data_IF_981645637053
#
_entry.id   IF_981645637053
#
_cell.length_a   1.000
_cell.length_b   1.000
_cell.length_c   1.000
_cell.angle_alpha   90.00
_cell.angle_beta   90.00
_cell.angle_gamma   90.00
#
_symmetry.space_group_name_H-M   'P 1'
#
loop_
_entity.id
_entity.type
_entity.pdbx_description
1 polymer ?
#
# COMPACT_ATOMS: atom_id res chain seq x y z
N UNK A 1 34.21 18.85 24.84
CA UNK A 1 33.21 17.47 24.82
C UNK A 1 34.11 16.82 23.63
N UNK A 2 34.93 15.44 24.59
CA UNK A 2 35.60 14.39 23.47
C UNK A 2 34.63 14.23 22.55
N UNK A 3 35.13 14.14 20.85
CA UNK A 3 34.58 13.96 19.90
C UNK A 3 33.67 12.40 20.39
N UNK A 4 32.43 12.13 19.77
CA UNK A 4 31.95 10.84 19.60
C UNK A 4 33.08 9.43 19.11
N UNK A 5 33.48 8.81 19.91
CA UNK A 5 34.09 7.61 18.87
C UNK A 5 32.96 6.77 18.08
N UNK A 6 33.37 6.33 17.10
CA UNK A 6 31.82 5.63 16.20
C UNK A 6 30.89 4.56 16.43
N UNK A 7 31.67 4.16 17.63
CA UNK A 7 30.93 2.80 18.69
C UNK A 7 30.51 3.69 19.37
N UNK A 8 30.27 4.67 20.39
CA UNK A 8 29.45 5.47 20.96
C UNK A 8 28.32 6.32 19.77
N UNK A 9 28.72 6.57 19.11
CA UNK A 9 27.61 7.52 17.82
C UNK A 9 26.24 6.22 17.93
N UNK A 10 27.24 4.61 17.08
CA UNK A 10 26.27 3.81 16.98
C UNK A 10 25.59 3.52 18.07
N UNK A 11 25.77 3.19 19.52
CA UNK A 11 25.15 3.15 20.66
C UNK A 11 24.55 4.13 21.39
N UNK A 12 24.34 5.61 20.52
CA UNK A 12 23.49 6.16 20.74
C UNK A 12 22.77 6.46 19.82
N UNK A 13 22.68 6.01 18.30
CA UNK A 13 21.76 5.87 17.22
C UNK A 13 20.77 4.61 18.12
N UNK A 14 21.55 3.51 18.43
CA UNK A 14 20.48 2.32 18.84
C UNK A 14 19.06 2.94 19.85
N UNK A 15 20.24 3.81 20.80
CA UNK A 15 19.12 3.80 22.70
C UNK A 15 18.26 4.71 21.51
N UNK A 16 18.20 5.93 20.85
CA UNK A 16 17.46 6.65 20.41
C UNK A 16 16.29 5.78 19.64
N UNK A 17 16.80 5.27 18.92
CA UNK A 17 15.76 4.07 18.18
C UNK A 17 14.71 3.06 18.75
N UNK A 18 15.49 2.51 20.21
CA UNK A 18 14.70 2.31 20.87
C UNK A 18 13.97 3.11 21.26
N UNK A 19 14.18 4.56 21.75
CA UNK A 19 13.08 4.93 22.55
C UNK A 19 12.12 5.51 21.81
N UNK A 20 12.42 6.10 20.24
CA UNK A 20 11.37 5.99 19.21
C UNK A 20 10.66 4.96 19.01
N UNK A 21 10.94 3.56 19.34
CA UNK A 21 9.99 2.25 19.37
C UNK A 21 9.17 2.04 20.02
N UNK A 22 9.74 2.51 21.58
CA UNK A 22 9.07 2.44 23.09
C UNK A 22 7.67 3.76 22.70
N UNK A 23 8.05 4.47 22.47
CA UNK A 23 7.23 6.31 22.22
C UNK A 23 6.17 5.92 21.51
N UNK A 24 6.17 4.69 20.22
CA UNK A 24 5.54 4.85 19.68
C UNK A 24 5.75 5.20 17.91
N UNK A 25 6.70 6.42 18.06
CA UNK A 25 6.70 7.00 17.30
C UNK A 25 7.16 6.87 15.49
N UNK A 26 6.82 7.53 14.76
CA UNK A 26 6.76 7.11 13.12
C UNK A 26 7.98 7.23 12.94
N UNK A 27 8.93 8.65 12.81
CA UNK A 27 9.97 8.64 12.45
C UNK A 27 10.58 9.55 13.61
N UNK A 28 11.99 9.56 13.88
CA UNK A 28 13.30 10.12 13.91
C UNK A 28 13.75 10.54 12.90
N UNK A 29 14.22 12.52 13.56
CA UNK A 29 14.49 13.76 12.98
C UNK A 29 16.23 13.57 13.99
N UNK A 30 16.95 13.69 13.24
CA UNK A 30 18.66 14.11 12.81
C UNK A 30 18.74 15.63 12.60
N UNK A 31 18.93 16.37 13.14
CA UNK A 31 19.36 17.92 12.67
C UNK A 31 20.56 19.02 13.12
N UNK A 32 21.14 19.41 12.90
CA UNK A 32 22.20 20.59 13.45
C UNK A 32 21.12 21.64 14.01
N UNK A 33 22.14 21.95 15.02
CA UNK A 33 20.77 23.32 16.21
C UNK A 33 19.58 22.56 16.56
N UNK A 34 19.22 21.31 16.77
CA UNK A 34 17.64 20.75 16.87
C UNK A 34 18.06 19.58 17.94
N UNK A 35 17.51 19.00 18.93
CA UNK A 35 17.66 17.62 19.53
C UNK A 35 16.91 16.81 18.49
N UNK A 36 17.31 15.30 19.09
CA UNK A 36 16.74 14.77 18.35
C UNK A 36 15.30 14.36 18.93
N UNK A 37 14.40 14.51 17.47
CA UNK A 37 12.79 14.28 17.95
C UNK A 37 12.33 12.99 17.12
N UNK A 38 11.19 13.00 17.60
CA UNK A 38 10.37 11.91 17.19
C UNK A 38 9.13 12.23 16.83
N UNK A 39 8.33 12.34 15.55
CA UNK A 39 6.56 12.24 15.07
C UNK A 39 6.17 10.80 16.02
N UNK A 40 5.30 11.27 17.10
CA UNK A 40 4.49 9.94 17.76
C UNK A 40 2.60 10.82 17.07
N UNK A 41 1.59 10.14 17.20
CA UNK A 41 0.72 10.92 16.95
C UNK A 41 0.10 12.11 16.02
N UNK A 42 1.08 12.06 15.13
CA UNK A 42 0.91 13.70 14.33
C UNK A 42 1.65 14.74 15.20
N UNK A 43 2.25 14.26 15.93
CA UNK A 43 3.22 15.73 16.53
C UNK A 43 4.34 15.58 16.70
N UNK A 44 5.40 16.58 16.64
CA UNK A 44 6.99 16.30 17.16
C UNK A 44 7.57 16.46 18.49
N UNK A 45 7.82 15.54 19.27
CA UNK A 45 8.15 15.50 20.29
C UNK A 45 9.76 15.29 20.41
N UNK A 46 10.71 15.95 21.27
CA UNK A 46 12.10 15.92 21.69
C UNK A 46 12.30 14.56 22.36
N UNK A 47 13.17 13.46 22.07
CA UNK A 47 13.58 12.64 23.17
C UNK A 47 14.72 12.99 23.88
N UNK A 48 15.70 13.89 23.79
CA UNK A 48 16.13 14.97 24.49
C UNK A 48 15.79 16.20 24.68
N UNK A 49 16.53 16.76 25.68
CA UNK A 49 16.79 18.53 25.53
C UNK A 49 17.99 18.89 24.74
N UNK A 50 18.90 18.01 24.83
CA UNK A 50 20.33 18.71 24.19
C UNK A 50 20.09 18.68 22.27
N UNK A 51 20.66 19.80 22.13
CA UNK A 51 20.66 20.22 20.72
C UNK A 51 22.08 19.56 20.26
N UNK A 52 21.76 18.89 18.87
CA UNK A 52 23.08 18.25 18.07
C UNK A 52 24.01 19.43 17.41
N UNK A 53 25.05 18.97 17.45
CA UNK A 53 26.10 19.90 16.69
C UNK A 53 26.14 19.21 14.86
N UNK A 54 26.56 19.89 13.90
CA UNK A 54 27.09 19.54 13.10
C UNK A 54 27.80 18.24 12.69
N UNK A 55 29.19 18.07 13.88
CA UNK A 55 30.01 17.12 14.07
C UNK A 55 29.25 15.85 14.25
N UNK A 56 28.66 16.10 15.51
CA UNK A 56 27.58 15.13 16.10
C UNK A 56 27.11 14.45 15.09
N UNK A 57 25.78 15.19 14.13
CA UNK A 57 24.89 14.44 12.96
C UNK A 57 25.71 14.27 12.01
N UNK A 58 27.12 14.43 12.20
CA UNK A 58 27.73 13.74 10.40
C UNK A 58 27.89 12.01 11.04
N UNK A 59 28.65 12.29 12.53
CA UNK A 59 29.29 11.03 12.97
C UNK A 59 27.94 10.02 12.92
N UNK A 60 26.69 10.51 13.97
CA UNK A 60 25.74 9.69 13.51
C UNK A 60 25.69 9.02 12.15
N UNK A 61 25.10 9.98 11.46
CA UNK A 61 25.41 9.38 9.78
C UNK A 61 26.10 8.56 9.49
N UNK A 62 27.81 8.17 9.62
CA UNK A 62 28.15 7.81 9.30
C UNK A 62 28.09 6.98 9.87
N UNK A 63 27.95 6.35 11.08
CA UNK A 63 28.17 5.22 12.20
C UNK A 63 27.00 4.43 11.82
N UNK A 64 25.90 4.49 11.06
CA UNK A 64 25.07 3.33 10.37
C UNK A 64 25.19 3.34 9.35
N UNK A 65 26.05 3.74 8.28
CA UNK A 65 26.62 3.65 7.20
C UNK A 65 27.85 2.62 7.41
N UNK A 66 27.29 1.37 5.96
CA UNK A 66 28.40 0.95 5.58
C UNK A 66 29.54 1.72 4.56
N UNK A 67 30.78 1.05 3.96
CA UNK A 67 31.49 1.59 3.27
C UNK A 67 30.98 2.22 2.12
N UNK A 68 30.68 1.30 1.43
CA UNK A 68 29.36 2.15 0.11
C UNK A 68 28.67 3.12 0.71
N UNK A 69 27.86 2.89 1.09
CA UNK A 69 27.07 3.52 1.38
C UNK A 69 27.72 5.46 2.17
N UNK A 70 28.60 5.39 2.17
CA UNK A 70 30.16 6.06 2.70
C UNK A 70 29.93 7.02 1.49
N UNK A 71 30.45 6.29 1.31
CA UNK A 71 31.60 6.31 -0.46
C UNK A 71 30.24 7.44 -1.34
N UNK A 72 29.20 6.48 -1.66
CA UNK A 72 27.58 6.99 -2.26
C UNK A 72 27.39 8.62 -1.30
N UNK A 73 27.76 8.29 -0.24
CA UNK A 73 26.76 10.00 0.68
C UNK A 73 27.89 10.82 -0.21
N UNK A 74 29.18 10.73 0.13
CA UNK A 74 30.11 11.68 -0.09
C UNK A 74 29.72 12.12 -1.70
N UNK A 75 29.01 11.01 -2.44
CA UNK A 75 29.24 11.84 -3.50
C UNK A 75 28.49 12.23 -4.57
N UNK A 76 27.10 11.86 -3.81
CA UNK A 76 25.26 11.91 -4.13
C UNK A 76 24.90 13.32 -3.20
N UNK A 77 25.31 13.26 -2.05
CA UNK A 77 25.14 14.40 -0.95
C UNK A 77 23.61 13.97 -0.23
N UNK A 78 23.04 12.69 -0.82
CA UNK A 78 22.21 11.87 -0.18
C UNK A 78 22.60 10.22 -0.05
N UNK A 79 21.88 10.08 0.18
CA UNK A 79 21.88 8.17 0.43
C UNK A 79 21.05 7.74 1.16
N UNK A 80 20.13 6.15 0.51
CA UNK A 80 18.81 6.16 1.05
C UNK A 80 19.34 4.26 1.40
N UNK A 81 18.93 3.76 2.70
CA UNK A 81 19.39 2.50 2.84
C UNK A 81 18.18 2.52 3.98
N UNK A 82 18.59 0.70 4.48
CA UNK A 82 17.89 -0.02 5.64
C UNK A 82 18.66 -0.22 6.39
N UNK A 83 18.01 -0.04 7.58
CA UNK A 83 18.95 -0.89 8.99
C UNK A 83 18.15 -2.13 10.06
N UNK A 84 18.57 -2.85 10.38
CA UNK A 84 18.26 -3.73 11.00
C UNK A 84 18.71 -3.82 12.86
N UNK A 85 18.03 -3.44 14.00
CA UNK A 85 18.15 -3.51 14.99
C UNK A 85 17.60 -4.62 15.91
N UNK A 86 18.52 -6.01 15.91
CA UNK A 86 17.85 -7.21 16.94
C UNK A 86 17.15 -6.74 18.27
N UNK A 87 15.79 -7.30 17.89
CA UNK A 87 14.99 -7.11 19.53
C UNK A 87 14.42 -5.74 19.52
N UNK A 88 14.37 -4.97 18.07
CA UNK A 88 13.83 -3.35 18.28
C UNK A 88 13.15 -3.05 17.35
N UNK A 89 13.30 -3.04 15.75
CA UNK A 89 12.70 -2.66 14.71
C UNK A 89 13.85 -2.70 13.09
N UNK A 90 13.31 -2.59 12.52
CA UNK A 90 13.61 -1.94 11.13
C UNK A 90 13.59 -0.87 10.90
N UNK A 91 14.57 0.15 9.93
CA UNK A 91 14.24 1.11 9.73
C UNK A 91 14.97 1.72 8.45
N UNK A 92 14.12 2.20 7.70
CA UNK A 92 14.62 3.20 6.80
C UNK A 92 14.96 4.21 7.14
N UNK A 93 16.50 4.57 6.62
CA UNK A 93 17.27 5.83 6.69
C UNK A 93 17.84 6.69 5.84
N UNK A 94 17.06 7.88 5.21
CA UNK A 94 17.20 9.21 4.76
C UNK A 94 18.19 9.63 4.89
N UNK A 95 19.52 10.10 4.55
CA UNK A 95 20.83 11.18 5.20
C UNK A 95 20.42 11.96 3.87
N UNK A 96 20.87 13.07 4.27
CA UNK A 96 21.29 13.78 3.45
C UNK A 96 21.83 15.50 3.79
N UNK A 97 22.54 16.37 3.30
CA UNK A 97 23.03 17.53 3.96
C UNK A 97 21.78 18.59 3.21
N UNK A 98 22.28 19.41 4.39
CA UNK A 98 21.29 20.97 4.45
C UNK A 98 21.58 21.80 5.10
N UNK A 99 22.11 23.00 4.53
CA UNK A 99 22.87 24.04 5.22
C UNK A 99 24.35 24.03 5.45
N UNK A 100 25.23 23.16 4.75
CA UNK A 100 26.46 22.32 4.85
C UNK A 100 26.53 21.49 6.26
N UNK A 101 25.29 21.14 6.63
CA UNK A 101 25.24 20.29 7.86
C UNK A 101 24.70 18.65 6.85
N UNK A 102 25.30 17.70 7.92
CA UNK A 102 24.37 16.39 7.95
C UNK A 102 23.10 16.29 8.66
N UNK A 103 21.67 16.33 7.95
CA UNK A 103 20.48 15.54 8.36
C UNK A 103 20.05 14.25 7.92
N UNK A 104 18.96 13.85 8.64
CA UNK A 104 18.45 12.26 8.49
C UNK A 104 17.51 12.54 9.12
N UNK A 105 16.54 11.14 8.71
CA UNK A 105 15.32 11.28 9.05
C UNK A 105 15.12 9.42 8.84
N UNK A 106 14.62 8.88 9.80
CA UNK A 106 14.65 7.45 10.15
C UNK A 106 13.38 7.19 10.46
N UNK A 107 12.56 6.29 9.66
CA UNK A 107 11.36 5.89 9.67
C UNK A 107 11.67 4.06 10.01
N UNK A 108 10.76 3.88 11.61
CA UNK A 108 10.41 2.55 11.60
C UNK A 108 9.49 1.56 10.56
N UNK A 109 10.16 1.02 10.16
CA UNK A 109 9.45 -0.74 9.27
C UNK A 109 8.67 -1.15 10.40
N UNK A 110 7.54 -1.62 10.23
CA UNK A 110 6.66 -1.92 10.71
C UNK A 110 7.04 -3.77 11.06
N UNK A 111 7.25 -4.37 11.93
CA UNK A 111 7.74 -5.01 12.35
C UNK A 111 6.62 -6.65 12.45
N UNK A 112 5.67 -6.51 12.94
CA UNK A 112 4.51 -6.71 13.29
C UNK A 112 3.56 -7.28 11.88
N UNK A 113 3.51 -8.51 11.63
CA UNK A 113 3.20 -8.62 9.76
C UNK A 113 1.23 -9.07 10.39
N UNK A 114 0.31 -8.41 9.76
CA UNK A 114 -0.76 -8.72 10.43
C UNK A 114 -1.48 -9.45 9.63
N UNK A 115 -2.26 -10.66 9.65
CA UNK A 115 -2.93 -11.81 9.02
C UNK A 115 -4.09 -11.47 8.38
N UNK A 116 -4.37 -12.26 7.71
CA UNK A 116 -5.31 -11.90 6.47
C UNK A 116 -6.89 -11.55 7.45
N UNK A 117 -7.19 -12.32 8.15
CA UNK A 117 -8.02 -12.06 8.96
C UNK A 117 -8.28 -10.88 9.45
N UNK A 118 -7.16 -10.59 10.50
CA UNK A 118 -6.78 -9.33 11.20
C UNK A 118 -7.35 -8.12 10.00
N UNK A 119 -6.99 -8.33 8.84
CA UNK A 119 -7.18 -7.11 8.04
C UNK A 119 -8.46 -6.98 7.69
N UNK A 120 -9.33 -7.91 8.18
CA UNK A 120 -10.75 -8.60 7.43
C UNK A 120 -10.54 -8.40 5.84
N UNK A 121 -9.52 -8.91 5.42
CA UNK A 121 -8.99 -9.33 3.76
C UNK A 121 -9.99 -10.56 3.22
N UNK A 122 -10.80 -10.72 2.24
CA UNK A 122 -11.92 -11.98 1.54
C UNK A 122 -10.74 -12.77 1.68
N UNK A 123 -11.53 -14.01 2.30
CA UNK A 123 -11.00 -15.41 2.56
C UNK A 123 -10.46 -15.87 1.29
N UNK A 124 -10.93 -15.72 0.20
CA UNK A 124 -10.12 -16.29 -1.23
C UNK A 124 -8.88 -15.85 -1.15
N UNK A 125 -8.46 -14.95 -0.40
CA UNK A 125 -6.65 -14.11 -0.77
C UNK A 125 -6.13 -15.73 0.06
N UNK A 126 -6.84 -16.71 0.70
CA UNK A 126 -5.99 -17.41 1.19
C UNK A 126 -5.76 -18.70 0.56
N UNK A 127 -6.66 -18.77 -0.51
CA UNK A 127 -7.09 -20.05 -1.92
C UNK A 127 -5.21 -19.80 -2.37
N UNK A 128 -5.73 -18.10 -3.39
CA UNK A 128 -5.18 -17.57 -4.19
C UNK A 128 -3.73 -18.11 -3.77
N UNK A 129 -3.12 -17.21 -2.75
CA UNK A 129 -1.59 -17.69 -2.22
C UNK A 129 -1.22 -19.43 -2.20
N UNK A 130 -2.28 -20.06 -2.01
CA UNK A 130 -1.88 -22.02 -2.05
C UNK A 130 -1.94 -22.56 -3.40
N UNK A 131 -2.14 -21.74 -3.97
CA UNK A 131 -1.55 -21.70 -6.19
C UNK A 131 -0.41 -22.28 -5.90
N UNK A 132 -0.05 -23.18 -6.85
CA UNK A 132 1.23 -23.81 -7.19
C UNK A 132 1.78 -22.88 -8.11
N UNK A 133 0.94 -22.45 -8.98
CA UNK A 133 1.65 -21.61 -10.04
C UNK A 133 0.62 -20.63 -10.89
N UNK A 134 1.55 -19.66 -11.29
CA UNK A 134 0.42 -18.43 -11.95
C UNK A 134 0.81 -16.79 -11.76
N UNK A 135 0.56 -15.86 -12.35
CA UNK A 135 0.46 -14.34 -11.59
C UNK A 135 -0.34 -14.23 -11.04
N UNK A 136 0.11 -13.60 -9.76
CA UNK A 136 -1.18 -12.60 -8.91
C UNK A 136 -0.75 -11.40 -8.55
N UNK A 137 -1.52 -10.69 -9.39
CA UNK A 137 -1.08 -9.28 -8.81
C UNK A 137 -2.09 -8.34 -7.73
N UNK A 138 -1.39 -7.56 -6.95
CA UNK A 138 -1.84 -6.94 -5.98
C UNK A 138 -1.87 -5.42 -6.03
N UNK A 139 -2.83 -4.34 -6.32
CA UNK A 139 -3.10 -3.56 -7.28
C UNK A 139 -3.41 -2.07 -6.52
N UNK A 140 -3.09 -1.35 -6.99
CA UNK A 140 -3.38 0.34 -6.08
C UNK A 140 -2.58 1.50 -6.04
N UNK A 141 -3.41 2.74 -5.59
CA UNK A 141 -2.36 3.66 -5.31
C UNK A 141 -1.56 3.67 -4.55
N UNK A 142 -0.60 4.97 -4.36
CA UNK A 142 0.47 4.56 -3.40
C UNK A 142 -0.31 4.93 -2.04
N UNK A 143 -0.44 3.98 -0.72
CA UNK A 143 -0.55 3.93 0.54
C UNK A 143 -1.87 3.26 0.69
N UNK A 144 -2.18 2.40 -0.60
CA UNK A 144 -3.08 1.82 -0.50
C UNK A 144 -3.47 0.56 0.59
N UNK A 145 -2.29 0.41 0.63
CA UNK A 145 -1.77 -1.43 1.53
C UNK A 145 -1.89 -2.32 0.91
N UNK A 146 -0.92 -2.10 -0.17
CA UNK A 146 -0.43 -3.35 -1.11
C UNK A 146 0.31 -4.30 -0.86
N UNK A 147 1.56 -3.59 -0.03
CA UNK A 147 2.49 -4.38 0.99
C UNK A 147 1.97 -5.16 2.22
N UNK A 148 1.11 -4.54 2.97
CA UNK A 148 0.64 -5.32 3.81
C UNK A 148 -0.53 -6.30 2.96
N UNK A 149 -0.90 -6.32 2.23
CA UNK A 149 -1.93 -7.32 1.52
C UNK A 149 -1.10 -8.46 1.41
N UNK A 150 0.62 -8.21 0.53
CA UNK A 150 0.94 -9.55 0.09
C UNK A 150 1.76 -9.58 1.30
N UNK A 151 1.92 -9.38 2.49
CA UNK A 151 2.35 -9.71 3.84
C UNK A 151 1.90 -10.45 4.21
N UNK A 152 0.93 -10.48 4.19
CA UNK A 152 -0.17 -11.01 5.37
C UNK A 152 -0.08 -12.23 4.18
N UNK A 153 -0.39 -12.43 2.74
CA UNK A 153 -0.89 -13.21 1.79
C UNK A 153 0.02 -14.64 2.09
N UNK A 154 1.86 -13.55 2.12
CA UNK A 154 3.36 -14.30 2.10
C UNK A 154 3.55 -15.40 3.52
N UNK A 155 3.10 -14.65 4.52
CA UNK A 155 2.81 -15.00 5.79
C UNK A 155 1.92 -15.99 6.30
N UNK A 156 0.72 -16.09 5.31
CA UNK A 156 -0.46 -17.23 5.43
C UNK A 156 0.58 -18.32 4.51
N UNK A 157 0.88 -18.23 3.36
CA UNK A 157 1.75 -19.35 2.73
C UNK A 157 2.68 -20.27 3.61
N UNK A 158 3.64 -19.13 4.15
CA UNK A 158 4.85 -19.29 4.97
C UNK A 158 4.29 -20.32 6.24
N UNK A 159 3.13 -20.66 7.04
CA UNK A 159 2.74 -21.00 8.03
C UNK A 159 2.29 -22.04 7.29
N UNK A 160 1.39 -22.29 6.33
CA UNK A 160 0.66 -23.59 6.08
C UNK A 160 1.68 -24.42 4.58
N UNK A 161 2.41 -23.83 4.21
CA UNK A 161 3.24 -24.76 2.92
C UNK A 161 4.58 -24.82 3.21
N UNK A 162 5.23 -25.93 3.25
CA UNK A 162 6.81 -25.77 3.09
C UNK A 162 7.26 -25.61 1.34
N UNK A 163 8.37 -24.86 1.41
CA UNK A 163 9.17 -24.62 0.13
C UNK A 163 9.64 -23.41 0.03
N UNK A 164 9.94 -22.69 -0.26
CA UNK A 164 10.79 -21.52 -0.68
C UNK A 164 10.09 -20.43 -1.23
N UNK A 165 10.44 -18.96 -0.69
CA UNK A 165 9.89 -17.97 -1.04
C UNK A 165 10.58 -16.57 -0.96
N UNK A 166 10.79 -16.45 -2.36
CA UNK A 166 11.85 -15.84 -2.34
C UNK A 166 11.26 -13.97 -3.03
N UNK A 167 11.60 -13.14 -2.13
CA UNK A 167 11.04 -11.64 -2.47
C UNK A 167 12.43 -10.69 -2.96
N UNK A 168 12.01 -10.02 -4.05
CA UNK A 168 13.01 -9.13 -4.31
C UNK A 168 12.16 -7.88 -4.41
N UNK A 169 12.70 -6.78 -3.47
CA UNK A 169 12.12 -5.56 -3.13
C UNK A 169 12.76 -4.44 -3.13
N UNK A 170 12.35 -3.11 -2.90
CA UNK A 170 13.48 -1.97 -2.94
C UNK A 170 12.52 -0.96 -2.59
N UNK A 171 12.47 -0.61 -0.42
CA UNK A 171 13.04 -1.98 0.36
C UNK A 171 12.39 -2.31 0.37
N UNK A 172 13.00 -3.64 1.37
CA UNK A 172 12.19 -4.49 1.88
C UNK A 172 11.61 -4.23 3.11
N UNK A 173 9.79 -4.15 2.81
CA UNK A 173 8.67 -3.43 3.76
C UNK A 173 8.46 -4.53 4.74
N UNK A 174 8.62 -5.94 4.72
CA UNK A 174 7.90 -6.53 5.83
C UNK A 174 9.16 -7.74 5.78
N UNK A 175 9.37 -7.92 7.01
CA UNK A 175 10.96 -9.09 7.23
C UNK A 175 9.79 -10.68 7.40
N UNK A 176 9.66 -11.56 6.87
CA UNK A 176 9.34 -12.77 7.36
C UNK A 176 9.99 -13.46 8.16
N UNK A 177 9.85 -14.09 9.11
CA UNK A 177 10.70 -15.10 9.61
C UNK A 177 10.16 -16.59 8.94
N UNK A 178 11.40 -16.99 8.41
CA UNK A 178 11.14 -18.40 8.17
C UNK A 178 10.37 -19.35 8.94
N UNK A 179 9.06 -20.28 8.76
CA UNK A 179 8.49 -21.01 9.24
C UNK A 179 8.69 -22.41 8.33
N UNK A 180 7.26 -22.70 8.04
CA UNK A 180 7.07 -24.16 7.07
C UNK A 180 7.90 -24.03 5.95
N UNK A 181 7.97 -22.39 5.23
CA UNK A 181 8.51 -22.19 4.30
C UNK A 181 10.17 -21.43 4.44
N UNK A 182 10.85 -21.46 3.73
CA UNK A 182 12.41 -20.67 3.87
C UNK A 182 11.99 -19.14 3.13
N UNK A 183 11.82 -18.13 3.71
CA UNK A 183 11.47 -17.08 3.45
C UNK A 183 12.86 -16.07 2.88
N UNK A 184 13.65 -15.66 1.79
CA UNK A 184 14.64 -15.26 1.31
C UNK A 184 14.25 -13.93 0.95
N UNK A 185 14.55 -13.01 1.41
CA UNK A 185 14.56 -11.10 1.16
C UNK A 185 15.60 -10.55 0.39
N UNK A 186 15.68 -10.20 -0.76
CA UNK A 186 16.48 -9.37 -1.69
C UNK A 186 16.59 -8.22 -1.72
N UNK A 187 16.93 -7.39 -1.32
CA UNK A 187 16.55 -5.57 -1.74
C UNK A 187 17.65 -5.17 -2.29
N UNK A 188 17.13 -4.54 -3.76
CA UNK A 188 17.83 -3.73 -4.85
C UNK A 188 18.75 -2.41 -4.03
N UNK A 189 19.55 -2.55 -4.76
CA UNK A 189 21.01 -2.05 -4.15
C UNK A 189 21.80 -2.29 -2.88
N UNK A 190 21.45 -3.36 -2.09
CA UNK A 190 22.02 -4.14 -0.60
C UNK A 190 22.35 -5.42 -1.09
N UNK A 191 21.53 -6.26 -1.31
CA UNK A 191 21.84 -7.76 -1.79
C UNK A 191 21.92 -7.82 -2.95
N UNK A 192 21.89 -7.23 -4.03
CA UNK A 192 20.82 -7.82 -5.16
C UNK A 192 21.72 -6.08 -5.86
N UNK A 193 22.52 -6.06 -7.17
CA UNK A 193 22.72 -4.70 -7.72
C UNK A 193 21.95 -4.13 -8.70
N UNK A 194 20.78 -5.09 -9.01
CA UNK A 194 19.56 -4.68 -9.78
C UNK A 194 18.04 -5.62 -9.80
N UNK A 195 17.47 -4.95 -10.40
CA UNK A 195 16.07 -5.84 -10.23
C UNK A 195 16.75 -6.95 -11.56
N UNK A 196 17.36 -6.66 -12.89
CA UNK A 196 17.65 -7.59 -13.61
C UNK A 196 18.43 -8.76 -13.00
N UNK A 197 19.54 -8.58 -12.49
CA UNK A 197 20.52 -9.46 -11.79
C UNK A 197 19.74 -10.38 -10.88
N UNK A 198 18.70 -9.44 -9.99
CA UNK A 198 17.89 -9.89 -8.76
C UNK A 198 16.86 -11.63 -9.55
N UNK A 199 16.22 -10.94 -10.33
CA UNK A 199 14.92 -11.83 -10.89
C UNK A 199 16.01 -12.87 -12.02
N UNK A 200 16.80 -12.73 -12.35
CA UNK A 200 17.28 -13.33 -13.94
C UNK A 200 18.04 -14.81 -12.67
N UNK A 201 18.49 -14.42 -11.18
CA UNK A 201 19.10 -15.45 -10.96
C UNK A 201 17.94 -16.08 -9.64
N UNK A 202 17.09 -15.58 -9.81
CA UNK A 202 16.26 -16.30 -8.71
C UNK A 202 15.43 -17.49 -9.10
N UNK A 203 15.56 -18.05 -10.48
CA UNK A 203 15.45 -19.30 -10.96
C UNK A 203 16.41 -20.33 -10.70
N UNK A 204 17.21 -19.79 -10.59
CA UNK A 204 18.54 -20.86 -9.89
C UNK A 204 18.63 -21.24 -8.24
N UNK A 205 17.90 -20.74 -7.96
CA UNK A 205 17.93 -20.53 -6.05
C UNK A 205 16.80 -21.58 -5.69
N UNK A 206 16.07 -22.36 -6.87
CA UNK A 206 15.31 -23.33 -6.61
C UNK A 206 13.77 -22.91 -5.47
N UNK A 207 13.42 -21.50 -6.06
CA UNK A 207 11.90 -21.26 -5.71
C UNK A 207 10.49 -21.61 -5.95
N UNK A 208 9.45 -21.62 -4.99
CA UNK A 208 8.26 -22.05 -5.02
C UNK A 208 7.41 -20.71 -5.23
N UNK A 209 7.42 -19.74 -4.59
CA UNK A 209 7.17 -18.48 -4.67
C UNK A 209 8.25 -17.56 -4.85
N UNK A 210 7.92 -16.46 -5.87
CA UNK A 210 8.77 -15.74 -6.07
C UNK A 210 7.67 -14.04 -5.64
N UNK A 211 8.29 -13.32 -5.29
CA UNK A 211 7.66 -11.95 -5.26
C UNK A 211 8.69 -10.66 -5.68
N UNK A 212 7.84 -9.58 -7.01
CA UNK A 212 8.43 -8.85 -7.10
C UNK A 212 7.77 -7.71 -6.66
N UNK A 213 8.19 -6.95 -5.95
CA UNK A 213 8.32 -6.05 -4.95
C UNK A 213 7.32 -4.68 -5.72
N UNK A 214 7.71 -4.32 -6.81
CA UNK A 214 6.80 -3.43 -7.99
C UNK A 214 7.21 -3.74 -9.82
N UNK A 215 5.89 -3.88 -10.36
CA UNK A 215 6.58 -4.09 -12.00
C UNK A 215 5.88 -2.95 -12.55
N UNK A 216 7.47 -2.19 -13.41
CA UNK A 216 7.18 -0.77 -13.54
C UNK A 216 7.55 -0.90 -15.00
N UNK A 217 8.25 -1.69 -15.05
CA UNK A 217 8.25 -1.98 -16.78
C UNK A 217 8.18 -3.25 -17.70
N UNK A 218 8.24 -3.23 -19.19
CA UNK A 218 7.82 -4.49 -19.83
C UNK A 218 9.15 -5.81 -19.28
N UNK A 219 10.62 -5.56 -19.12
CA UNK A 219 11.72 -6.25 -18.89
C UNK A 219 11.20 -7.02 -17.23
N UNK A 220 10.72 -6.26 -16.34
CA UNK A 220 10.25 -6.73 -15.11
C UNK A 220 8.75 -8.03 -15.26
N UNK A 221 7.76 -7.28 -16.09
CA UNK A 221 6.62 -7.51 -16.38
C UNK A 221 6.63 -9.21 -17.40
N UNK A 222 8.15 -9.27 -18.42
CA UNK A 222 8.14 -10.38 -18.99
C UNK A 222 8.62 -11.86 -17.70
N UNK A 223 9.43 -11.01 -16.70
CA UNK A 223 9.95 -11.97 -16.02
C UNK A 223 9.01 -12.79 -14.94
N UNK A 224 8.16 -11.84 -14.44
CA UNK A 224 6.84 -12.56 -14.05
C UNK A 224 5.87 -13.20 -14.32
N UNK A 225 6.14 -13.27 -16.05
CA UNK A 225 4.67 -14.16 -16.48
C UNK A 225 5.92 -14.99 -16.81
N UNK A 226 7.06 -15.19 -16.89
CA UNK A 226 8.09 -16.39 -17.25
C UNK A 226 7.95 -16.75 -15.82
N UNK A 227 8.17 -16.71 -14.78
CA UNK A 227 8.05 -17.15 -13.32
C UNK A 227 6.55 -17.71 -13.47
N UNK A 228 5.91 -17.43 -13.78
CA UNK A 228 3.80 -18.06 -13.67
C UNK A 228 4.09 -19.46 -14.70
N UNK A 229 4.99 -18.84 -15.77
CA UNK A 229 4.70 -20.47 -17.06
C UNK A 229 5.71 -21.16 -16.59
N UNK A 230 6.38 -20.87 -15.81
CA UNK A 230 7.61 -21.82 -15.58
C UNK A 230 7.48 -22.50 -14.16
N UNK A 231 5.95 -22.72 -13.58
CA UNK A 231 5.57 -23.34 -12.79
C UNK A 231 6.06 -23.05 -11.08
N UNK A 232 6.09 -21.49 -10.84
CA UNK A 232 6.34 -20.93 -9.96
C UNK A 232 5.05 -19.70 -9.31
N UNK A 233 4.15 -19.56 -8.32
CA UNK A 233 3.78 -18.32 -7.80
C UNK A 233 4.36 -17.26 -8.01
N UNK A 234 4.06 -16.51 -8.93
CA UNK A 234 4.89 -15.01 -8.96
C UNK A 234 3.53 -14.16 -8.52
N UNK A 235 3.97 -13.46 -7.59
CA UNK A 235 3.51 -12.55 -6.86
C UNK A 235 4.02 -10.88 -7.31
N UNK A 236 2.89 -9.96 -8.02
CA UNK A 236 4.21 -8.62 -7.78
C UNK A 236 2.88 -7.48 -7.58
N UNK A 237 3.30 -6.34 -7.54
CA UNK A 237 2.35 -5.27 -7.67
C UNK A 237 2.23 -4.24 -8.75
N UNK A 238 1.06 -3.41 -8.53
CA UNK A 238 1.44 -2.35 -9.85
C UNK A 238 0.41 -1.32 -9.54
N UNK A 239 0.58 0.14 -10.15
CA UNK A 239 -0.38 0.98 -9.65
C UNK A 239 -1.19 1.28 -10.78
N UNK A 240 -2.43 0.50 -10.35
CA UNK A 240 -3.52 0.63 -11.32
C UNK A 240 -4.76 0.75 -10.79
N UNK A 241 -5.84 1.22 -11.05
CA UNK A 241 -7.13 2.10 -9.91
C UNK A 241 -8.00 0.28 -9.83
N UNK A 242 -8.26 -0.48 -11.10
CA UNK A 242 -8.81 -1.42 -10.86
C UNK A 242 -8.32 -3.05 -11.53
N UNK A 243 -9.13 -3.93 -12.07
CA UNK A 243 -8.78 -5.04 -12.69
C UNK A 243 -8.23 -4.84 -13.94
N UNK A 244 -9.76 -4.22 -14.67
CA UNK A 244 -9.59 -3.76 -15.85
C UNK A 244 -8.37 -2.87 -16.33
N UNK A 245 -8.26 -1.78 -15.79
CA UNK A 245 -7.09 -0.72 -15.88
C UNK A 245 -5.99 -1.63 -15.78
N UNK A 246 -5.76 -2.89 -14.83
CA UNK A 246 -4.38 -3.61 -14.90
C UNK A 246 -3.87 -4.07 -15.74
N UNK A 247 -4.71 -4.51 -16.64
CA UNK A 247 -4.76 -5.55 -18.18
C UNK A 247 -4.20 -4.12 -19.02
N UNK A 248 -4.95 -3.14 -18.98
CA UNK A 248 -4.75 -2.50 -20.08
C UNK A 248 -3.17 -2.05 -19.76
N UNK A 249 -3.02 -1.26 -18.50
CA UNK A 249 -1.60 -0.70 -18.35
C UNK A 249 -0.62 -1.93 -18.74
N UNK A 250 -0.97 -2.71 -18.09
CA UNK A 250 0.30 -4.20 -18.88
C UNK A 250 0.42 -4.52 -20.36
N UNK A 251 -0.61 -4.12 -20.84
CA UNK A 251 -0.51 -3.86 -22.87
C UNK A 251 0.29 -2.48 -22.81
N UNK A 252 0.39 -1.51 -22.18
CA UNK A 252 0.98 -0.55 -22.39
C UNK A 252 2.72 -0.62 -22.33
N UNK A 253 3.00 -1.25 -21.55
CA UNK A 253 4.75 -2.09 -21.52
C UNK A 253 5.29 -2.20 -22.85
N UNK A 254 4.01 -2.98 -23.62
CA UNK A 254 4.55 -3.75 -24.68
C UNK A 254 4.17 -2.98 -26.13
N UNK A 255 5.20 -2.86 -27.56
CA UNK A 255 4.56 -2.81 -28.53
C UNK A 255 3.60 -3.40 -29.35
N UNK A 256 3.07 -2.87 -30.17
CA UNK A 256 1.90 -3.39 -31.00
C UNK A 256 1.76 -4.73 -31.24
N UNK A 257 3.26 -4.88 -31.89
CA UNK A 257 3.56 -6.26 -32.76
C UNK A 257 3.78 -7.62 -31.62
N UNK A 258 3.90 -6.71 -29.90
CA UNK A 258 3.92 -8.06 -28.95
C UNK A 258 2.80 -8.47 -28.11
N UNK A 259 1.65 -7.83 -28.52
CA UNK A 259 0.71 -7.70 -28.29
C UNK A 259 0.28 -9.33 -28.03
N UNK A 260 -0.34 -9.52 -29.16
CA UNK A 260 -0.96 -10.66 -29.59
C UNK A 260 -0.56 -11.90 -28.32
N UNK A 261 1.26 -12.03 -28.62
CA UNK A 261 2.14 -12.72 -27.05
C UNK A 261 1.70 -12.46 -25.90
N UNK A 262 1.60 -11.40 -25.56
CA UNK A 262 1.33 -10.93 -24.03
C UNK A 262 0.13 -11.60 -24.02
N UNK A 263 -0.96 -11.06 -24.71
CA UNK A 263 -2.72 -11.40 -24.24
C UNK A 263 -2.58 -12.95 -24.10
N UNK A 264 -1.85 -13.56 -24.96
CA UNK A 264 -1.88 -15.25 -24.97
C UNK A 264 -1.19 -15.65 -23.98
N UNK A 265 0.20 -15.01 -23.27
CA UNK A 265 0.37 -15.32 -22.27
C UNK A 265 0.35 -14.84 -20.62
N UNK A 266 -0.58 -13.81 -20.80
CA UNK A 266 -1.05 -13.82 -19.48
C UNK A 266 -2.76 -13.99 -19.29
N UNK A 267 -2.96 -14.86 -20.79
CA UNK A 267 -4.52 -15.24 -20.33
C UNK A 267 -4.72 -17.04 -19.88
N UNK A 268 -3.22 -17.50 -20.00
CA UNK A 268 -2.46 -18.77 -19.93
C UNK A 268 -2.39 -18.86 -18.36
N UNK A 269 -1.58 -17.76 -18.01
CA UNK A 269 -0.42 -17.45 -16.77
C UNK A 269 -1.01 -16.67 -15.43
N UNK A 270 -1.93 -16.14 -15.66
CA UNK A 270 -3.28 -14.91 -15.28
C UNK A 270 -3.79 -15.92 -14.02
N UNK A 271 -3.63 -15.84 -12.55
CA UNK A 271 -4.40 -16.23 -11.73
C UNK A 271 -5.52 -15.28 -11.17
N UNK A 272 -4.74 -14.67 -10.54
CA UNK A 272 -5.44 -13.41 -10.14
C UNK A 272 -5.14 -11.78 -10.20
N UNK A 273 -6.15 -10.59 -10.21
CA UNK A 273 -6.11 -9.23 -9.91
C UNK A 273 -6.61 -8.77 -8.79
N UNK A 274 -5.96 -8.22 -7.68
CA UNK A 274 -6.74 -7.48 -6.44
C UNK A 274 -5.98 -6.49 -6.35
N UNK A 275 -6.73 -5.42 -6.36
CA UNK A 275 -7.70 -3.88 -6.68
C UNK A 275 -7.74 -3.52 -5.07
N UNK A 276 -6.68 -2.63 -4.70
CA UNK A 276 -7.30 -2.35 -2.84
C UNK A 276 -7.52 -1.04 -3.24
N UNK A 277 -7.81 -0.40 -2.43
CA UNK A 277 -8.87 1.44 -2.12
C UNK A 277 -8.77 1.12 -0.88
N UNK A 278 -8.26 2.13 0.17
CA UNK A 278 -8.51 2.54 1.54
C UNK A 278 -9.42 3.27 1.77
N UNK A 279 -10.30 3.16 2.07
CA UNK A 279 -11.47 4.60 2.57
C UNK A 279 -11.47 4.54 4.32
N UNK A 280 -12.36 6.07 4.20
CA UNK A 280 -12.26 6.53 5.68
C UNK A 280 -13.25 5.83 6.34
N UNK A 281 -12.88 5.42 7.49
CA UNK A 281 -14.36 4.72 8.33
C UNK A 281 -14.86 5.88 8.94
N UNK A 282 -16.44 5.40 9.36
CA UNK A 282 -17.43 6.19 9.26
C UNK A 282 -17.19 6.84 11.22
N UNK A 283 -16.84 6.16 11.93
CA UNK A 283 -16.09 6.14 13.15
C UNK A 283 -14.86 7.12 13.66
N UNK A 284 -14.23 7.46 12.27
CA UNK A 284 -13.37 8.23 12.32
C UNK A 284 -11.81 7.26 13.05
N UNK A 285 -12.06 6.37 13.27
CA UNK A 285 -10.87 5.56 13.68
C UNK A 285 -9.96 4.63 12.86
N UNK A 286 -9.14 5.42 11.55
CA UNK A 286 -8.46 4.80 10.82
C UNK A 286 -8.97 4.58 9.25
N UNK A 287 -8.93 3.41 8.72
CA UNK A 287 -9.57 3.13 7.49
C UNK A 287 -9.64 1.61 6.81
N UNK A 288 -10.86 1.21 6.10
CA UNK A 288 -11.26 0.11 5.68
C UNK A 288 -10.87 0.09 4.22
N UNK A 289 -10.65 -1.69 3.59
CA UNK A 289 -9.77 -1.73 2.76
C UNK A 289 -11.04 -2.59 2.27
N UNK A 290 -11.49 -1.48 0.81
CA UNK A 290 -12.29 -2.29 -0.23
C UNK A 290 -11.53 -2.82 -1.34
N UNK A 291 -11.68 -4.42 -1.32
CA UNK A 291 -11.05 -4.93 -2.24
C UNK A 291 -12.06 -5.64 -3.65
N UNK A 292 -11.13 -4.98 -4.33
CA UNK A 292 -11.40 -5.76 -5.75
C UNK A 292 -10.86 -7.10 -6.31
N UNK A 293 -11.67 -8.68 -6.54
CA UNK A 293 -11.04 -9.45 -6.88
C UNK A 293 -11.40 -9.75 -8.44
N UNK A 294 -10.61 -9.85 -8.80
CA UNK A 294 -10.98 -10.37 -10.16
C UNK A 294 -10.17 -12.06 -10.44
N UNK A 295 -10.98 -13.23 -10.49
CA UNK A 295 -10.02 -14.65 -10.94
C UNK A 295 -9.84 -14.79 -12.40
N UNK A 296 -8.94 -15.81 -12.39
CA UNK A 296 -8.81 -16.27 -14.54
C UNK A 296 -9.18 -17.15 -14.59
N UNK A 297 -10.92 -17.39 -14.76
CA UNK A 297 -11.38 -18.16 -15.22
C UNK A 297 -11.58 -18.59 -16.15
N UNK A 298 -12.27 -19.93 -17.27
CA UNK A 298 -11.73 -19.71 -18.56
C UNK A 298 -12.62 -18.68 -19.21
N UNK A 299 -13.73 -18.00 -19.04
CA UNK A 299 -14.32 -16.96 -19.49
C UNK A 299 -13.53 -16.13 -19.29
N UNK A 300 -12.81 -15.58 -18.62
CA UNK A 300 -11.73 -14.59 -17.96
C UNK A 300 -10.55 -14.61 -18.89
N UNK A 301 -10.08 -15.54 -19.01
CA UNK A 301 -9.15 -16.01 -19.84
C UNK A 301 -9.06 -15.58 -21.42
N UNK A 302 -10.36 -16.43 -22.01
CA UNK A 302 -10.63 -16.30 -23.23
C UNK A 302 -11.00 -15.00 -23.69
N UNK A 303 -11.66 -14.00 -22.91
CA UNK A 303 -11.45 -12.73 -22.51
C UNK A 303 -10.30 -11.90 -23.36
N UNK A 304 -9.57 -11.94 -22.20
CA UNK A 304 -8.42 -11.52 -22.00
C UNK A 304 -7.20 -12.01 -23.58
N UNK A 305 -7.72 -13.28 -23.69
CA UNK A 305 -7.05 -13.85 -25.35
C UNK A 305 -7.83 -12.82 -26.34
N UNK A 306 -8.82 -12.80 -26.43
CA UNK A 306 -9.24 -11.62 -27.24
C UNK A 306 -9.08 -10.26 -27.12
N UNK A 307 -8.69 -10.21 -26.05
CA UNK A 307 -8.28 -8.52 -25.67
C UNK A 307 -9.95 -7.75 -25.18
N UNK A 308 -11.02 -8.73 -24.91
CA UNK A 308 -12.02 -7.65 -24.99
C UNK A 308 -12.72 -7.33 -23.41
N UNK A 309 -11.59 -6.38 -23.22
CA UNK A 309 -11.47 -6.11 -21.19
C UNK A 309 -12.55 -5.25 -20.86
N UNK A 310 -13.62 -4.76 -21.70
CA UNK A 310 -14.82 -3.95 -21.56
C UNK A 310 -15.81 -4.88 -20.45
N UNK A 311 -15.78 -5.97 -20.56
CA UNK A 311 -17.02 -7.14 -20.46
C UNK A 311 -16.15 -8.30 -18.80
N UNK A 312 -15.02 -7.76 -18.60
CA UNK A 312 -14.62 -8.44 -17.47
C UNK A 312 -15.35 -7.87 -16.36
N UNK A 313 -15.68 -6.65 -15.80
CA UNK A 313 -16.39 -6.07 -15.18
C UNK A 313 -17.65 -6.83 -14.95
N UNK A 314 -18.70 -6.83 -16.12
CA UNK A 314 -19.81 -7.71 -16.02
C UNK A 314 -19.69 -9.00 -15.84
N UNK A 315 -18.61 -9.21 -15.75
CA UNK A 315 -18.17 -10.97 -15.41
C UNK A 315 -18.31 -11.15 -14.41
N UNK A 316 -17.20 -10.22 -13.52
CA UNK A 316 -16.75 -10.31 -11.96
C UNK A 316 -18.47 -10.21 -11.42
N UNK A 317 -19.11 -9.13 -11.37
CA UNK A 317 -20.48 -8.94 -10.97
C UNK A 317 -21.49 -9.91 -10.93
N UNK A 318 -21.48 -11.03 -11.80
CA UNK A 318 -22.05 -12.24 -11.70
C UNK A 318 -21.46 -13.45 -11.18
N UNK A 319 -20.13 -13.66 -11.14
CA UNK A 319 -19.34 -14.32 -10.52
C UNK A 319 -19.22 -14.67 -9.41
N UNK A 320 -19.95 -13.93 -8.49
CA UNK A 320 -19.55 -13.74 -6.84
C UNK A 320 -20.01 -14.80 -6.07
N UNK A 321 -19.93 -15.98 -6.06
CA UNK A 321 -20.16 -16.94 -5.88
C UNK A 321 -18.83 -17.83 -6.06
N UNK A 322 -17.67 -17.66 -6.72
CA UNK A 322 -16.75 -18.29 -7.07
C UNK A 322 -15.14 -17.04 -6.34
N UNK A 323 -16.10 -16.16 -5.90
CA UNK A 323 -14.96 -15.84 -5.00
C UNK A 323 -14.42 -13.90 -5.76
N UNK A 324 -15.06 -14.04 -6.56
CA UNK A 324 -14.82 -12.70 -7.47
C UNK A 324 -15.76 -11.26 -6.45
N UNK A 325 -14.91 -10.24 -6.73
CA UNK A 325 -16.00 -9.07 -6.17
C UNK A 325 -15.63 -7.88 -6.97
N UNK A 326 -16.25 -6.89 -7.31
CA UNK A 326 -16.20 -5.24 -8.26
C UNK A 326 -16.36 -4.45 -6.91
N UNK A 327 -15.13 -3.50 -6.97
CA UNK A 327 -15.52 -2.73 -6.28
C UNK A 327 -16.78 -2.30 -5.87
N UNK A 328 -17.49 -1.50 -6.71
CA UNK A 328 -18.37 -1.18 -6.11
C UNK A 328 -19.70 -2.17 -5.43
N UNK A 329 -19.07 -3.17 -5.55
CA UNK A 329 -19.60 -4.46 -4.72
C UNK A 329 -19.03 -4.48 -3.42
N UNK A 330 -17.66 -4.56 -2.90
CA UNK A 330 -17.23 -4.34 -1.78
C UNK A 330 -17.69 -3.25 -0.28
N UNK A 331 -17.46 -1.96 -1.64
CA UNK A 331 -18.22 -0.46 -0.92
C UNK A 331 -19.20 -0.97 -0.43
N UNK A 332 -20.07 -1.42 -1.34
CA UNK A 332 -21.64 -1.85 -1.08
C UNK A 332 -21.85 -2.52 0.30
N UNK A 333 -20.48 -3.55 0.16
CA UNK A 333 -21.02 -4.28 1.83
C UNK A 333 -19.99 -3.59 3.21
N UNK A 334 -19.17 -2.84 2.72
CA UNK A 334 -18.41 -2.00 3.63
C UNK A 334 -19.57 -0.74 4.50
N UNK A 335 -20.10 -0.11 3.45
CA UNK A 335 -21.28 0.89 4.13
C UNK A 335 -22.53 0.01 5.14
N UNK A 336 -22.80 -1.40 4.42
CA UNK A 336 -23.78 -2.10 5.15
C UNK A 336 -23.59 -2.30 6.48
N UNK A 337 -22.22 -3.12 6.88
CA UNK A 337 -21.45 -3.14 7.60
C UNK A 337 -21.07 -1.94 8.61
N UNK A 338 -21.83 -0.95 8.11
CA UNK A 338 -21.68 0.35 9.05
C UNK A 338 -19.83 1.13 9.14
N UNK A 339 -18.88 0.56 8.60
CA UNK A 339 -18.03 0.51 8.58
C UNK A 339 -17.63 1.94 7.93
N UNK A 340 -18.34 2.40 6.42
CA UNK A 340 -18.11 3.57 5.80
C UNK A 340 -19.22 4.32 5.55
N UNK A 341 -18.99 5.97 5.32
CA UNK A 341 -20.44 6.78 5.49
C UNK A 341 -20.74 6.65 3.85
N UNK A 342 -22.13 7.26 3.40
CA UNK A 342 -22.30 7.45 2.14
C UNK A 342 -21.93 7.50 1.12
N UNK A 343 -21.00 8.78 1.60
CA UNK A 343 -20.45 9.92 1.11
C UNK A 343 -19.28 9.46 0.43
N UNK A 344 -18.68 8.53 1.24
CA UNK A 344 -17.47 7.69 1.31
C UNK A 344 -17.57 6.73 0.51
N UNK A 345 -18.61 5.97 0.33
CA UNK A 345 -18.83 5.06 -0.29
C UNK A 345 -19.31 5.79 -1.84
N UNK A 346 -19.74 6.74 -2.17
CA UNK A 346 -20.42 6.84 -3.28
C UNK A 346 -19.11 7.89 -4.08
N UNK A 347 -18.06 8.25 -3.15
CA UNK A 347 -16.78 9.02 -3.82
C UNK A 347 -15.84 7.97 -4.13
N UNK A 348 -15.64 6.79 -3.50
CA UNK A 348 -15.02 5.29 -4.26
C UNK A 348 -15.61 4.94 -5.06
N UNK A 349 -16.33 4.60 -5.58
CA UNK A 349 -17.18 3.66 -6.40
C UNK A 349 -16.63 3.92 -7.94
N UNK A 350 -16.39 3.07 -8.73
CA UNK A 350 -16.15 3.24 -9.96
C UNK A 350 -17.64 3.63 -10.74
N UNK A 351 -18.89 3.41 -10.23
CA UNK A 351 -20.16 3.06 -10.88
C UNK A 351 -20.76 4.55 -9.61
N UNK A 352 -20.65 5.72 -9.27
CA UNK A 352 -21.42 6.29 -7.87
C UNK A 352 -23.10 5.91 -8.10
N UNK A 353 -23.48 6.37 -9.72
CA UNK A 353 -24.89 5.99 -10.01
C UNK A 353 -25.33 4.77 -9.49
N UNK A 354 -24.83 3.60 -10.01
CA UNK A 354 -25.11 2.37 -9.88
C UNK A 354 -25.15 1.90 -8.33
N UNK A 355 -23.86 2.15 -7.60
CA UNK A 355 -23.66 1.76 -6.28
C UNK A 355 -24.83 2.64 -5.34
N UNK A 356 -25.17 3.95 -5.38
CA UNK A 356 -26.64 4.51 -4.97
C UNK A 356 -28.16 3.95 -5.39
N UNK A 357 -27.88 3.28 -6.91
CA UNK A 357 -29.07 2.24 -6.87
C UNK A 357 -28.99 1.48 -6.24
N UNK A 358 -27.85 0.78 -5.69
CA UNK A 358 -28.19 -0.79 -5.36
C UNK A 358 -27.84 -0.81 -3.68
N UNK A 359 -27.88 0.75 -2.93
CA UNK A 359 -27.81 0.95 -1.63
C UNK A 359 -29.53 1.50 -1.65
N UNK A 360 -29.84 2.18 -2.43
CA UNK A 360 -31.63 2.32 -2.46
C UNK A 360 -32.09 0.96 -2.58
N UNK A 361 -32.21 0.33 -3.06
CA UNK A 361 -32.85 -0.66 -3.34
C UNK A 361 -32.76 -2.46 -2.24
N UNK A 362 -31.57 -2.18 -1.87
CA UNK A 362 -31.01 -3.45 -1.57
C UNK A 362 -30.60 -3.65 0.22
N UNK A 363 -29.86 -1.77 0.04
CA UNK A 363 -29.37 -1.86 1.68
C UNK A 363 -30.39 -1.76 2.59
N UNK A 364 -29.87 -2.60 3.77
CA UNK A 364 -31.02 -2.59 5.17
C UNK A 364 -30.49 -0.88 6.03
N UNK A 365 -29.37 -0.13 5.27
CA UNK A 365 -29.18 0.72 6.16
C UNK A 365 -29.69 1.93 4.58
N UNK A 366 -30.47 1.94 3.89
CA UNK A 366 -30.87 2.46 2.76
C UNK A 366 -30.08 3.70 2.80
N UNK A 367 -30.96 4.74 1.67
CA UNK A 367 -29.69 6.07 1.64
C UNK A 367 -30.07 6.87 3.13
N UNK A 368 -29.27 7.59 3.50
CA UNK A 368 -29.48 8.59 4.72
C UNK A 368 -30.24 9.62 3.81
N UNK A 369 -31.09 9.89 4.79
CA UNK A 369 -32.19 11.58 4.59
C UNK A 369 -31.21 11.93 4.55
N UNK A 370 -31.33 13.00 3.24
CA UNK A 370 -30.81 14.28 2.62
C UNK A 370 -30.66 15.02 3.36
N UNK A 371 -29.35 15.27 4.56
CA UNK A 371 -29.44 16.70 4.69
C UNK A 371 -29.83 18.03 3.97
N UNK A 372 -31.03 18.42 3.79
CA UNK A 372 -31.11 19.82 2.94
C UNK A 372 -29.96 19.85 3.08
N UNK A 373 -29.21 20.30 2.19
CA UNK A 373 -28.11 21.65 2.12
C UNK A 373 -29.16 22.85 2.79
N UNK A 374 -28.84 24.07 3.34
CA UNK A 374 -29.40 24.91 4.01
C UNK A 374 -29.86 25.71 2.68
N UNK A 375 -31.19 25.54 2.31
CA UNK A 375 -32.19 26.08 1.67
C UNK A 375 -32.19 27.71 2.50
N UNK A 376 -30.93 28.51 1.90
CA UNK A 376 -31.17 29.99 2.36
C UNK A 376 -32.03 30.19 1.71
N UNK A 377 -33.33 30.41 2.54
CA UNK A 377 -34.65 30.84 1.85
C UNK A 377 -34.58 32.74 2.08
N UNK A 378 -34.30 33.28 1.32
CA UNK A 378 -34.24 34.37 1.35
C UNK A 378 -35.86 34.72 1.36
N UNK A 379 -35.73 35.74 2.99
CA UNK A 379 -36.77 35.77 3.50
C UNK A 379 -38.00 36.55 2.23
N UNK A 380 -39.02 36.27 2.28
CA UNK A 380 -40.22 37.19 1.76
C UNK A 380 -40.40 38.33 2.04
N UNK A 381 -40.56 39.15 1.44
CA UNK A 381 -40.65 40.30 1.78
C UNK A 381 -42.37 40.44 2.14
N UNK A 382 -42.16 41.45 3.40
CA UNK A 382 -43.22 41.59 4.17
C UNK A 382 -43.93 42.50 3.61
N UNK A 383 -46.02 42.35 3.02
CA UNK A 383 -46.64 42.80 2.29
C UNK A 383 -47.15 44.17 3.33
N UNK A 384 -47.45 45.26 2.31
CA UNK A 384 -47.75 46.45 2.74
C UNK A 384 -49.21 46.30 4.02
N UNK A 385 -48.57 47.73 5.01
CA UNK A 385 -49.58 46.92 6.14
C UNK A 385 -51.16 48.13 5.51
N UNK A 386 -51.80 47.67 5.61
CA UNK A 386 -53.58 48.06 5.70
C UNK A 386 -53.41 49.38 6.88
N UNK A 387 -54.75 50.30 6.38
CA UNK A 387 -54.60 51.23 7.19
C UNK A 387 -55.58 50.94 8.53
N UNK A 388 -55.49 51.72 9.55
CA UNK A 388 -56.18 51.17 11.01
C UNK A 388 -57.40 51.98 10.94
N UNK A 389 -58.46 51.67 11.44
CA UNK A 389 -59.97 52.71 11.12
C UNK A 389 -59.88 53.64 12.45
N UNK A 390 -60.25 54.73 11.75
CA UNK A 390 -60.59 56.00 13.07
C UNK A 390 -61.67 55.61 14.13
N UNK A 391 -61.33 55.94 15.45
CA UNK A 391 -62.25 56.05 16.43
C UNK A 391 -62.71 57.08 16.57
N UNK A 392 -64.45 56.87 17.11
CA UNK A 392 -64.94 58.41 17.10
C UNK A 392 -65.13 58.99 18.36
N UNK A 393 -64.67 60.16 17.42
CA UNK A 393 -64.82 61.23 19.18
C UNK A 393 -66.37 62.12 19.62
N UNK A 394 -66.49 61.34 20.92
CA UNK A 394 -67.53 61.43 21.47
C UNK A 394 -67.70 62.85 22.59
N UNK A 395 -68.52 63.99 22.19
CA UNK A 395 -68.47 65.31 23.00
C UNK A 395 -67.12 66.25 23.61
#
# INVERSE_FOLDING_TARGET
MSALTEDQARTYMHKLLAAMVRAGGSDLFIATDFPPSIKSHGSMQPLTAQKLNADTTRRLAQSLMNDTQRQEFEREMECNFAISIPGVSRFRVNVYVQQQSVGMVIRTIASEIPNIDKLKLPPKLKDVVMDKRGLVLVVGATGSGKSTTLAAMIDHRNRESAGHIITVEDPVEYVHASRKSLVTHREVGVDTKSWHHALKNTLRQAPDVILIGEIRDAETMEHAIAFAETGHLCLGTLHANSASQTIERIINFFSEERRAQLLMDLSANLRAIVSQRLVRREDGNGRAAAIEILLNTPNIADRIFKGEFNEIKSVMARSRELGMCTFDAALYELYNEGLISFDDALRNADSANELRLQIKLKSHRGEPPTSAFMSLDFEKEPAPAEPEPAAPVGR
#
